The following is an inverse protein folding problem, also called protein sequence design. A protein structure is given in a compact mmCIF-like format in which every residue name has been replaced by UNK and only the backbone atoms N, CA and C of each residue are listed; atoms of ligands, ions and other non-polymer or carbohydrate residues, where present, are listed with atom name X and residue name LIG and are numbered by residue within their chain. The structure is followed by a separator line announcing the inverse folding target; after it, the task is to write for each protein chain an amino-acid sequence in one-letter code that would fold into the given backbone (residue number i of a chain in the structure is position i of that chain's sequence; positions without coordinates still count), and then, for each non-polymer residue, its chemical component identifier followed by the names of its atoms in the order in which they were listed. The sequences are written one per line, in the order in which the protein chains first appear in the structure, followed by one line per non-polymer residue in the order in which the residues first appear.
data_IF_281438545352
#
_entry.id   IF_281438545352
#
_cell.length_a   1.000
_cell.length_b   1.000
_cell.length_c   1.000
_cell.angle_alpha   90.00
_cell.angle_beta   90.00
_cell.angle_gamma   90.00
#
_symmetry.space_group_name_H-M   'P 1'
#
loop_
_entity.id
_entity.type
_entity.pdbx_description
1 polymer ?
#
# COMPACT_ATOMS: atom_id res chain seq x y z
N UNK A 1 63.70 -22.36 10.10
CA UNK A 1 62.82 -23.38 9.50
C UNK A 1 61.91 -23.44 10.71
N UNK A 2 60.32 -23.49 10.72
CA UNK A 2 59.37 -23.36 11.38
C UNK A 2 59.33 -22.27 12.96
N UNK A 3 58.40 -22.08 13.30
CA UNK A 3 56.52 -22.53 12.49
C UNK A 3 55.81 -21.17 12.82
N UNK A 4 55.63 -20.40 11.67
CA UNK A 4 54.49 -19.55 11.39
C UNK A 4 52.90 -20.20 11.63
N UNK A 5 52.20 -19.61 12.50
CA UNK A 5 50.77 -19.80 12.64
C UNK A 5 49.79 -20.37 12.09
N UNK A 6 48.47 -20.65 12.64
CA UNK A 6 47.17 -20.33 12.36
C UNK A 6 46.30 -20.54 13.47
N UNK A 7 45.68 -19.65 13.89
CA UNK A 7 44.95 -19.78 14.80
C UNK A 7 43.61 -18.97 13.94
N UNK A 8 42.66 -20.21 13.19
CA UNK A 8 41.50 -19.78 12.68
C UNK A 8 40.56 -19.39 13.25
N UNK A 9 39.70 -18.09 13.00
CA UNK A 9 38.69 -17.49 13.52
C UNK A 9 37.61 -17.43 12.44
N UNK A 10 36.76 -18.72 12.58
CA UNK A 10 34.94 -18.72 12.30
C UNK A 10 34.95 -17.64 12.75
N UNK A 11 34.28 -17.11 11.55
CA UNK A 11 32.93 -15.98 11.58
C UNK A 11 31.82 -15.91 10.72
N UNK A 12 30.94 -16.63 11.68
CA UNK A 12 29.61 -17.11 11.23
C UNK A 12 28.93 -16.10 11.14
N UNK A 13 28.45 -15.20 9.49
CA UNK A 13 28.30 -13.79 10.22
C UNK A 13 26.35 -14.29 9.29
N UNK A 14 25.49 -14.58 9.91
CA UNK A 14 24.54 -14.39 10.12
C UNK A 14 23.28 -13.61 9.41
N UNK A 15 23.09 -13.63 8.02
CA UNK A 15 22.50 -12.21 7.40
C UNK A 15 21.00 -12.25 7.79
N UNK A 16 21.08 -11.23 8.82
CA UNK A 16 19.42 -10.24 8.80
C UNK A 16 19.06 -9.86 7.76
N UNK A 17 18.22 -10.71 7.36
CA UNK A 17 17.51 -9.96 6.28
C UNK A 17 16.46 -8.55 6.81
N UNK A 18 16.89 -7.36 6.45
CA UNK A 18 15.91 -6.61 6.96
C UNK A 18 14.99 -6.11 6.11
N UNK A 19 13.63 -6.43 6.53
CA UNK A 19 12.39 -6.59 6.41
C UNK A 19 12.28 -5.00 5.99
N UNK A 20 11.78 -4.47 4.86
CA UNK A 20 11.38 -2.85 4.32
C UNK A 20 10.03 -3.10 4.91
N UNK A 21 9.54 -2.43 5.95
CA UNK A 21 7.94 -1.92 6.05
C UNK A 21 7.36 -0.79 5.06
N UNK A 22 6.85 -1.49 4.56
CA UNK A 22 5.81 -0.87 3.38
C UNK A 22 5.70 0.38 3.82
N UNK A 23 5.63 1.41 2.97
CA UNK A 23 5.68 2.70 3.71
C UNK A 23 4.41 3.38 3.10
N UNK A 24 3.43 3.95 3.60
CA UNK A 24 2.06 5.06 3.13
C UNK A 24 3.13 5.88 2.52
N UNK A 25 3.81 6.75 2.53
CA UNK A 25 4.61 7.40 1.83
C UNK A 25 4.14 8.04 0.65
N UNK A 26 3.95 7.17 -0.59
CA UNK A 26 3.54 7.21 -1.59
C UNK A 26 2.23 7.85 -2.21
N UNK A 27 0.85 6.75 -1.07
CA UNK A 27 -0.24 7.57 -1.40
C UNK A 27 -0.45 8.81 -0.91
N UNK A 28 -0.17 9.03 0.59
CA UNK A 28 0.21 10.31 0.94
C UNK A 28 0.49 11.26 -0.06
N UNK A 29 1.69 11.44 -0.64
CA UNK A 29 2.36 12.37 -1.93
C UNK A 29 1.61 11.88 -2.98
N UNK A 30 0.91 11.48 -3.09
CA UNK A 30 -0.53 11.41 -4.45
C UNK A 30 -1.60 12.11 -3.82
N UNK A 31 -2.45 11.82 -2.89
CA UNK A 31 -3.01 12.78 -2.58
C UNK A 31 -2.94 14.85 -1.97
N UNK A 32 -1.76 14.97 -1.26
CA UNK A 32 -0.73 15.86 -1.23
C UNK A 32 -0.60 16.83 -2.73
N UNK A 33 -0.40 16.27 -3.93
CA UNK A 33 -0.05 16.63 -5.08
C UNK A 33 -1.70 16.74 -5.72
N UNK A 34 -3.00 16.06 -5.99
CA UNK A 34 -3.76 15.77 -6.56
C UNK A 34 -5.14 16.44 -5.96
N UNK A 35 -5.10 16.34 -4.76
CA UNK A 35 -6.58 16.65 -3.67
C UNK A 35 -5.69 17.27 -2.53
N UNK A 36 -4.66 18.87 -2.99
CA UNK A 36 -4.10 19.37 -1.80
C UNK A 36 -5.37 19.83 -0.40
N UNK A 37 -6.43 20.40 -0.86
CA UNK A 37 -7.03 20.68 -0.19
C UNK A 37 -7.68 19.62 0.80
N UNK A 38 -7.59 18.50 0.28
CA UNK A 38 -8.01 17.20 1.81
C UNK A 38 -6.51 16.59 2.10
N UNK A 39 -5.34 17.33 1.78
CA UNK A 39 -4.63 16.27 2.07
C UNK A 39 -4.05 15.39 3.56
N UNK A 40 -4.65 16.72 4.60
CA UNK A 40 -5.60 16.50 5.87
C UNK A 40 -6.17 15.51 6.43
N UNK A 41 -7.37 15.45 5.53
CA UNK A 41 -8.65 14.88 5.64
C UNK A 41 -8.72 13.18 5.59
N UNK A 42 -7.32 12.58 4.61
CA UNK A 42 -7.26 11.65 4.95
C UNK A 42 -5.99 10.04 5.84
N UNK A 43 -6.35 9.58 6.29
CA UNK A 43 -5.24 8.66 6.91
C UNK A 43 -5.04 7.25 6.13
N UNK A 44 -3.76 6.84 5.95
CA UNK A 44 -3.65 5.58 5.34
C UNK A 44 -2.63 4.53 6.24
N UNK A 45 -2.84 3.19 6.37
CA UNK A 45 -2.52 2.21 7.30
C UNK A 45 -2.32 0.62 6.31
N UNK A 46 -1.40 0.22 6.28
CA UNK A 46 -1.44 -1.21 5.99
C UNK A 46 -1.36 -1.85 6.84
N UNK A 47 -2.37 -2.70 6.79
CA UNK A 47 -2.64 -3.67 7.61
C UNK A 47 -2.70 -5.33 7.11
N UNK A 48 -1.65 -5.91 7.92
CA UNK A 48 -1.15 -7.40 7.40
C UNK A 48 -1.24 -8.11 8.53
N UNK A 49 -1.35 -9.48 8.32
CA UNK A 49 -1.19 -10.20 9.07
C UNK A 49 0.45 -10.71 9.09
N UNK A 50 1.29 -10.07 10.17
CA UNK A 50 2.57 -10.61 10.15
C UNK A 50 3.14 -11.78 9.41
N UNK A 51 3.60 -11.83 8.40
CA UNK A 51 4.00 -12.58 6.95
C UNK A 51 4.88 -13.74 7.71
N UNK A 52 3.53 -14.93 7.82
CA UNK A 52 4.02 -16.32 8.08
C UNK A 52 5.13 -16.46 8.24
N UNK A 53 6.31 -16.67 9.26
CA UNK A 53 7.70 -17.07 9.03
C UNK A 53 7.73 -19.00 7.89
N UNK A 54 7.53 -18.37 6.67
CA UNK A 54 7.04 -19.31 5.36
C UNK A 54 9.10 -18.96 5.25
N UNK A 55 10.60 -19.74 5.32
CA UNK A 55 11.50 -19.85 4.99
C UNK A 55 11.25 -20.20 3.12
N UNK A 56 11.57 -19.08 2.64
CA UNK A 56 11.91 -19.08 1.22
C UNK A 56 12.18 -20.24 0.53
N UNK A 57 11.81 -21.26 0.13
CA UNK A 57 11.90 -22.34 -0.46
C UNK A 57 10.97 -21.72 -2.20
N UNK A 58 12.37 -21.75 -2.48
CA UNK A 58 12.23 -21.53 -4.03
C UNK A 58 10.64 -22.03 -4.84
N UNK A 59 10.00 -21.41 -5.60
CA UNK A 59 8.95 -21.45 -6.47
C UNK A 59 7.68 -21.00 -5.79
N UNK A 60 7.00 -20.09 -6.20
CA UNK A 60 5.21 -19.54 -5.98
C UNK A 60 4.90 -19.17 -4.25
N UNK A 61 5.37 -19.07 -3.68
CA UNK A 61 5.04 -18.08 -2.33
C UNK A 61 3.40 -17.52 -3.40
N UNK A 62 2.19 -18.25 -2.71
CA UNK A 62 1.42 -17.50 -2.87
C UNK A 62 1.21 -16.26 -2.70
N UNK A 63 1.11 -15.10 -3.67
CA UNK A 63 1.05 -13.79 -3.26
C UNK A 63 -0.17 -13.44 -2.74
N UNK A 64 -0.35 -12.78 -2.01
CA UNK A 64 -1.95 -13.27 -1.16
C UNK A 64 -2.77 -11.82 -1.90
N UNK A 65 -4.21 -11.96 -2.32
CA UNK A 65 -4.84 -10.63 -3.15
C UNK A 65 -4.51 -9.60 -2.14
N UNK A 66 -4.61 -8.57 -3.28
CA UNK A 66 -5.15 -7.00 -2.56
C UNK A 66 -6.34 -6.80 -2.00
N UNK A 67 -6.05 -6.51 -0.81
CA UNK A 67 -7.63 -6.17 0.10
C UNK A 67 -7.36 -4.83 0.91
N UNK A 68 -8.46 -4.33 0.82
CA UNK A 68 -9.03 -2.74 1.10
C UNK A 68 -10.31 -2.61 2.37
N UNK A 69 -9.74 -1.96 3.15
CA UNK A 69 -11.10 -1.41 3.66
C UNK A 69 -10.93 0.33 3.91
N UNK A 70 -11.74 0.81 3.96
CA UNK A 70 -12.17 2.34 4.06
C UNK A 70 -13.44 2.74 4.88
N UNK A 71 -13.18 3.49 6.10
CA UNK A 71 -14.08 4.32 6.69
C UNK A 71 -14.25 5.51 7.18
N UNK A 72 -15.02 5.99 7.58
CA UNK A 72 -14.80 7.35 8.18
C UNK A 72 -14.48 7.11 9.84
N UNK A 73 -13.73 7.73 10.54
CA UNK A 73 -13.37 7.75 11.73
C UNK A 73 -13.87 9.24 12.57
N UNK A 74 -13.92 9.03 14.01
CA UNK A 74 -14.47 9.79 15.26
C UNK A 74 -13.80 11.02 14.52
N UNK A 75 -12.71 11.36 14.25
CA UNK A 75 -12.53 12.72 14.25
C UNK A 75 -12.83 13.78 12.65
N UNK A 76 -13.27 12.84 12.04
CA UNK A 76 -14.17 13.48 10.54
C UNK A 76 -13.32 12.79 9.83
N UNK A 77 -12.12 12.04 9.78
CA UNK A 77 -11.22 12.01 8.31
C UNK A 77 -11.71 10.74 7.85
N UNK A 78 -11.38 10.42 6.43
CA UNK A 78 -10.92 8.73 5.80
C UNK A 78 -9.92 8.16 6.19
N UNK A 79 -10.24 6.97 6.68
CA UNK A 79 -9.42 5.81 7.01
C UNK A 79 -9.36 5.06 6.31
N UNK A 80 -8.15 4.90 5.09
CA UNK A 80 -8.12 3.60 4.15
C UNK A 80 -7.00 3.06 4.81
N UNK A 81 -7.30 1.98 5.03
CA UNK A 81 -6.61 0.84 5.03
C UNK A 81 -6.48 -0.69 4.38
N UNK A 82 -5.44 -0.92 3.96
CA UNK A 82 -5.11 -2.07 3.00
C UNK A 82 -3.86 -3.18 3.46
N UNK A 83 -3.67 -3.73 3.03
CA UNK A 83 -2.91 -5.11 3.05
C UNK A 83 -1.41 -4.92 2.08
N UNK A 84 -1.74 -4.24 1.08
CA UNK A 84 -0.22 -3.93 0.40
C UNK A 84 -0.77 -2.62 -0.42
N UNK A 85 0.44 -1.80 -0.46
CA UNK A 85 0.44 -0.13 -0.85
C UNK A 85 -0.86 0.35 -2.32
N UNK A 86 -0.50 -1.41 -3.17
CA UNK A 86 -1.82 -1.26 -4.08
C UNK A 86 -3.29 -1.17 -3.51
N UNK A 87 -3.27 -2.18 -2.76
CA UNK A 87 -4.49 -2.23 -2.27
C UNK A 87 -5.27 -0.45 -1.58
N UNK A 88 -4.16 0.29 -0.75
CA UNK A 88 -4.47 1.82 -0.44
C UNK A 88 -4.94 2.13 -1.50
N UNK A 89 -3.90 2.67 -3.15
CA UNK A 89 -4.57 3.36 -3.96
C UNK A 89 -6.08 2.89 -4.12
N UNK A 90 -6.15 0.97 -4.48
CA UNK A 90 -7.55 0.97 -4.72
C UNK A 90 -8.81 1.69 -3.66
N UNK A 91 -8.55 1.60 -2.70
CA UNK A 91 -9.27 1.92 -1.59
C UNK A 91 -9.55 3.43 -1.85
N UNK A 92 -8.46 4.61 -1.51
CA UNK A 92 -9.00 5.70 -2.24
C UNK A 92 -9.78 6.30 -3.47
N UNK A 93 -9.37 5.08 -4.59
CA UNK A 93 -10.15 5.26 -6.13
C UNK A 93 -11.41 5.10 -5.84
N UNK A 94 -11.67 4.07 -4.75
CA UNK A 94 -13.23 3.34 -4.33
C UNK A 94 -14.01 4.71 -4.27
N UNK A 95 -13.37 5.03 -2.32
CA UNK A 95 -13.97 6.23 -2.25
C UNK A 95 -14.11 7.40 -2.79
N UNK A 96 -13.09 8.03 -3.77
CA UNK A 96 -12.96 9.13 -4.98
C UNK A 96 -14.19 8.67 -5.55
N UNK A 97 -14.53 8.05 -6.27
CA UNK A 97 -15.34 7.74 -7.70
C UNK A 97 -16.37 7.18 -6.79
N UNK A 98 -16.77 6.48 -5.74
CA UNK A 98 -18.55 5.76 -5.28
C UNK A 98 -19.33 6.97 -4.30
N UNK A 99 -18.10 7.13 -3.65
CA UNK A 99 -18.67 8.57 -2.47
C UNK A 99 -18.19 10.14 -2.80
N UNK A 100 -17.25 10.58 -3.39
CA UNK A 100 -16.68 11.76 -3.79
C UNK A 100 -17.33 12.27 -5.13
N UNK A 101 -17.63 11.08 -6.03
CA UNK A 101 -18.11 11.16 -7.42
C UNK A 101 -16.98 12.00 -8.54
N UNK A 102 -15.62 11.78 -7.96
CA UNK A 102 -14.75 12.13 -9.09
C UNK A 102 -13.59 10.73 -9.10
N UNK A 103 -12.88 11.01 -10.21
CA UNK A 103 -12.27 10.28 -10.63
C UNK A 103 -10.98 10.39 -11.39
N UNK A 104 -9.95 9.24 -11.72
CA UNK A 104 -8.95 9.66 -13.04
C UNK A 104 -9.10 8.78 -13.74
N UNK A 105 -8.77 9.27 -15.33
CA UNK A 105 -8.54 8.84 -16.69
C UNK A 105 -7.53 8.86 -16.99
N UNK A 106 -7.02 7.89 -17.38
CA UNK A 106 -5.68 8.07 -18.32
C UNK A 106 -5.82 9.28 -19.57
N UNK A 107 -6.90 8.67 -20.39
CA UNK A 107 -6.61 9.97 -21.91
C UNK A 107 -7.86 11.22 -21.82
N UNK A 108 -8.52 11.32 -20.44
CA UNK A 108 -9.45 12.31 -20.61
C UNK A 108 -8.97 13.32 -19.16
N UNK A 109 -7.92 12.88 -18.68
CA UNK A 109 -7.29 13.48 -17.18
C UNK A 109 -8.24 13.18 -16.26
N UNK A 110 -8.57 14.38 -15.44
CA UNK A 110 -8.90 13.70 -13.80
C UNK A 110 -9.93 15.07 -13.59
N UNK A 111 -11.03 14.39 -12.69
CA UNK A 111 -12.20 15.76 -12.08
C UNK A 111 -11.93 15.77 -10.52
N UNK A 112 -10.87 15.07 -10.32
CA UNK A 112 -10.51 15.55 -8.48
C UNK A 112 -10.35 16.86 -8.29
N UNK A 113 -10.36 17.78 -8.80
CA UNK A 113 -10.37 18.99 -8.46
C UNK A 113 -12.25 19.28 -8.94
N UNK A 114 -12.91 18.92 -8.66
CA UNK A 114 -14.56 19.18 -8.81
C UNK A 114 -14.97 18.40 -7.37
N UNK A 115 -13.73 17.32 -6.59
CA UNK A 115 -14.24 17.09 -5.27
C UNK A 115 -15.14 17.87 -4.69
N UNK A 116 -15.94 17.70 -3.78
CA UNK A 116 -16.57 18.80 -2.58
C UNK A 116 -15.90 19.26 -1.68
N UNK A 117 -15.85 20.37 -1.27
CA UNK A 117 -15.21 21.22 -0.33
C UNK A 117 -15.07 19.77 1.18
N UNK A 118 -16.07 19.58 1.40
CA UNK A 118 -16.40 18.52 2.49
C UNK A 118 -16.55 17.17 2.07
N UNK A 119 -15.46 16.23 2.25
CA UNK A 119 -15.74 15.24 2.27
C UNK A 119 -16.69 14.43 2.66
N UNK A 120 -17.19 12.91 1.89
CA UNK A 120 -18.74 12.48 2.73
C UNK A 120 -18.30 11.78 3.32
N UNK A 121 -18.80 11.69 4.92
CA UNK A 121 -19.03 10.83 5.49
C UNK A 121 -19.58 9.41 5.20
N UNK A 122 -18.66 8.10 5.69
CA UNK A 122 -19.33 6.87 5.42
C UNK A 122 -20.19 6.36 6.59
N UNK A 123 -21.59 6.16 5.70
CA UNK A 123 -22.26 5.37 7.13
C UNK A 123 -21.76 4.12 7.31
N UNK A 124 -21.27 3.10 6.57
CA UNK A 124 -20.91 1.56 6.82
C UNK A 124 -19.36 1.79 5.76
N UNK A 125 -18.34 0.72 6.06
CA UNK A 125 -17.06 0.83 5.75
C UNK A 125 -17.50 0.35 4.17
N UNK A 126 -16.37 0.81 3.02
CA UNK A 126 -16.23 0.42 1.77
C UNK A 126 -15.01 -0.92 1.96
N UNK A 127 -15.72 -2.32 1.51
CA UNK A 127 -14.27 -3.49 1.02
C UNK A 127 -14.46 -3.76 0.08
N UNK A 128 -13.23 -4.06 -0.55
CA UNK A 128 -13.47 -4.80 -1.62
C UNK A 128 -11.43 -5.64 -1.38
N UNK A 129 -11.71 -6.53 -2.49
CA UNK A 129 -10.40 -7.57 -2.75
C UNK A 129 -10.46 -7.74 -3.91
N UNK A 130 -8.81 -8.02 -4.72
CA UNK A 130 -8.17 -8.22 -6.08
C UNK A 130 -9.12 -10.04 -5.93
N UNK A 131 -9.97 -10.00 -7.54
CA UNK A 131 -9.69 -11.52 -7.81
C UNK A 131 -7.97 -12.39 -8.14
N UNK A 132 -7.16 -11.89 -8.67
CA UNK A 132 -5.79 -12.00 -8.51
C UNK A 132 -4.84 -11.67 -8.37
N UNK A 133 -4.07 -12.19 -8.14
CA UNK A 133 -2.67 -11.46 -7.55
C UNK A 133 -2.20 -10.67 -8.02
N UNK A 134 -1.80 -10.39 -9.32
CA UNK A 134 -0.99 -9.25 -10.02
C UNK A 134 -2.24 -8.91 -11.06
N UNK A 135 -1.87 -7.58 -11.37
CA UNK A 135 -2.18 -6.83 -12.12
C UNK A 135 -1.71 -5.81 -12.84
N UNK A 136 -1.14 -6.46 -14.26
CA UNK A 136 -0.15 -5.98 -15.17
C UNK A 136 -0.70 -5.24 -15.97
N UNK A 137 0.41 -3.74 -16.23
CA UNK A 137 -0.15 -3.26 -17.37
C UNK A 137 0.26 -2.44 -18.00
N UNK A 138 2.05 -2.95 -18.42
CA UNK A 138 3.15 -2.23 -19.52
C UNK A 138 3.10 -3.02 -20.68
N UNK A 139 3.82 -2.98 -21.88
CA UNK A 139 4.37 -4.09 -22.45
C UNK A 139 5.89 -3.41 -22.77
N UNK A 140 6.74 -4.85 -23.61
CA UNK A 140 7.65 -3.97 -23.63
C UNK A 140 7.72 -4.06 -25.83
N UNK A 141 8.11 -2.84 -25.42
CA UNK A 141 7.74 -2.03 -26.96
C UNK A 141 9.11 -2.31 -27.20
#
# INVERSE_FOLDING_TARGET
MRLFKLIAWAFAAGAVALRTTESTAGVESLVRRRLPQHADSFRFEIVGEPAATVARSDIETERVNDSYSVSSTSDGKILVQGNTVGALFFGLHAYLSSQAHVDVWWFIGSQLHKAPRELPVLSSPLTGSSVVPYRYYLNAG
#
